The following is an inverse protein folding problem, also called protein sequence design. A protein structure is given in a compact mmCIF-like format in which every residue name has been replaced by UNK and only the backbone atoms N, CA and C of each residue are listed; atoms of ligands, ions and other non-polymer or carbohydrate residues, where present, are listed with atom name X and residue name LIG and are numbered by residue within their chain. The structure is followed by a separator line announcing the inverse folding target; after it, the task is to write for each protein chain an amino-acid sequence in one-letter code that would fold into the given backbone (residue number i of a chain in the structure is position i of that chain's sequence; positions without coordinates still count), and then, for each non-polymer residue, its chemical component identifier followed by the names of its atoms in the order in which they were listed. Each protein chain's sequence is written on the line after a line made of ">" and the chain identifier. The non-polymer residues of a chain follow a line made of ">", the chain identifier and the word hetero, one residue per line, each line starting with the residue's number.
data_IF_430457564455
#
_entry.id   IF_430457564455
#
_cell.length_a   1.000
_cell.length_b   1.000
_cell.length_c   1.000
_cell.angle_alpha   90.00
_cell.angle_beta   90.00
_cell.angle_gamma   90.00
#
_symmetry.space_group_name_H-M   'P 1'
#
loop_
_entity.id
_entity.type
_entity.pdbx_description
1 polymer ?
#
# COMPACT_ATOMS: atom_id res chain seq x y z
N UNK A 1 15.52 20.94 25.90
CA UNK A 1 16.15 21.84 24.36
C UNK A 1 16.81 19.95 24.02
N UNK A 2 16.32 19.67 23.50
CA UNK A 2 17.25 18.43 22.76
C UNK A 2 17.64 18.62 21.83
N UNK A 3 19.09 17.86 21.78
CA UNK A 3 19.78 18.19 20.68
C UNK A 3 19.31 17.00 19.64
N UNK A 4 18.90 17.73 18.43
CA UNK A 4 18.39 17.06 17.35
C UNK A 4 20.18 16.70 16.77
N UNK A 5 20.06 15.00 16.89
CA UNK A 5 21.54 14.73 16.16
C UNK A 5 20.87 15.43 14.52
N UNK A 6 21.69 16.28 14.37
CA UNK A 6 22.00 16.50 13.48
C UNK A 6 22.17 14.86 12.05
N UNK A 7 21.92 14.58 11.36
CA UNK A 7 21.99 13.50 10.40
C UNK A 7 23.79 14.17 9.71
N UNK A 8 24.22 13.36 9.54
CA UNK A 8 25.79 14.01 8.47
C UNK A 8 25.31 12.79 7.99
N UNK A 9 26.71 13.28 6.88
CA UNK A 9 27.45 12.28 5.79
C UNK A 9 27.81 11.09 6.22
N UNK A 10 28.80 11.01 6.97
CA UNK A 10 29.21 9.56 7.48
C UNK A 10 28.09 8.70 7.77
N UNK A 11 26.73 9.41 8.35
CA UNK A 11 26.37 8.26 9.20
C UNK A 11 25.41 7.77 7.70
N UNK A 12 24.88 8.98 6.79
CA UNK A 12 24.52 8.32 5.74
C UNK A 12 24.79 7.07 4.91
N UNK A 13 26.57 7.68 4.65
CA UNK A 13 26.77 6.90 3.85
C UNK A 13 27.43 5.40 4.84
N UNK A 14 27.36 5.17 5.76
CA UNK A 14 28.01 3.93 6.94
C UNK A 14 26.58 3.34 6.61
N UNK A 15 25.19 3.80 6.71
CA UNK A 15 24.24 2.96 6.47
C UNK A 15 24.14 2.13 5.10
N UNK A 16 24.06 2.91 4.18
CA UNK A 16 23.70 2.80 2.55
C UNK A 16 24.83 1.91 2.24
N UNK A 17 26.07 2.33 2.31
CA UNK A 17 27.04 1.13 1.84
C UNK A 17 27.44 -0.31 3.15
N UNK A 18 26.89 -0.01 3.82
CA UNK A 18 27.16 -1.47 5.08
C UNK A 18 27.20 -2.67 4.13
N UNK A 19 27.84 -3.32 4.21
CA UNK A 19 27.79 -4.75 3.64
C UNK A 19 26.81 -5.73 3.54
N UNK A 20 26.09 -5.22 5.22
CA UNK A 20 24.97 -6.03 5.88
C UNK A 20 23.92 -5.53 4.94
N UNK A 21 23.47 -4.46 4.57
CA UNK A 21 22.22 -4.01 3.94
C UNK A 21 22.45 -4.28 2.38
N UNK A 22 23.66 -4.18 2.05
CA UNK A 22 23.71 -5.06 0.16
C UNK A 22 23.80 -6.83 -0.05
N UNK A 23 24.01 -7.29 1.20
CA UNK A 23 23.52 -8.89 1.65
C UNK A 23 22.08 -8.70 1.54
N UNK A 24 21.26 -8.08 2.50
CA UNK A 24 19.95 -7.80 2.38
C UNK A 24 19.35 -7.53 1.37
N UNK A 25 19.35 -6.97 0.33
CA UNK A 25 18.97 -6.07 -0.84
C UNK A 25 19.42 -7.45 -2.23
N UNK A 26 20.69 -7.68 -1.92
CA UNK A 26 21.05 -9.16 -2.83
C UNK A 26 20.01 -10.54 -2.96
N UNK A 27 20.24 -11.18 -1.21
CA UNK A 27 19.43 -11.63 -1.12
C UNK A 27 17.78 -11.85 -1.48
N UNK A 28 17.21 -10.22 -1.22
CA UNK A 28 15.79 -10.60 -1.57
C UNK A 28 15.69 -10.14 -2.92
N UNK A 29 16.33 -9.81 -3.78
CA UNK A 29 16.63 -9.91 -5.33
C UNK A 29 16.48 -11.52 -5.84
N UNK A 30 17.61 -12.40 -4.52
CA UNK A 30 17.68 -13.42 -5.55
C UNK A 30 16.55 -14.54 -5.10
N UNK A 31 15.77 -14.20 -3.51
CA UNK A 31 14.51 -14.86 -3.55
C UNK A 31 13.58 -14.51 -4.04
N UNK A 32 13.05 -13.07 -4.86
CA UNK A 32 12.44 -12.90 -5.69
C UNK A 32 12.29 -13.10 -6.57
N UNK A 33 13.40 -13.20 -7.38
CA UNK A 33 14.20 -14.12 -8.83
C UNK A 33 13.50 -15.76 -8.77
N UNK A 34 13.90 -16.37 -7.36
CA UNK A 34 13.52 -17.69 -7.87
C UNK A 34 11.77 -18.13 -7.29
N UNK A 35 11.06 -17.30 -6.63
CA UNK A 35 9.92 -17.33 -5.72
C UNK A 35 8.69 -16.76 -7.02
N UNK A 36 9.35 -16.17 -8.33
CA UNK A 36 8.37 -15.59 -8.95
C UNK A 36 9.26 -16.15 -10.45
N UNK A 37 9.81 -16.94 -10.66
CA UNK A 37 10.39 -17.74 -11.67
C UNK A 37 10.63 -16.38 -12.95
N UNK A 38 11.28 -15.37 -12.55
CA UNK A 38 11.76 -13.67 -13.44
C UNK A 38 12.94 -14.10 -14.28
N UNK A 39 12.76 -13.18 -15.49
CA UNK A 39 13.83 -13.51 -16.27
C UNK A 39 15.19 -13.24 -16.08
N UNK A 40 16.22 -13.71 -16.88
CA UNK A 40 17.59 -12.70 -16.59
C UNK A 40 17.48 -11.36 -16.57
N UNK A 41 16.76 -10.88 -17.75
CA UNK A 41 16.90 -9.72 -18.21
C UNK A 41 15.59 -9.07 -17.17
N UNK A 42 14.80 -8.81 -16.47
CA UNK A 42 13.88 -8.29 -15.25
C UNK A 42 15.09 -8.15 -13.96
N UNK A 43 15.41 -9.34 -13.78
CA UNK A 43 16.77 -9.27 -13.08
C UNK A 43 17.56 -8.42 -12.90
N UNK A 44 17.94 -8.42 -14.51
CA UNK A 44 19.13 -7.26 -14.31
C UNK A 44 18.39 -6.23 -14.25
N UNK A 45 17.60 -5.39 -14.54
CA UNK A 45 17.04 -4.15 -14.57
C UNK A 45 16.55 -3.96 -13.17
N UNK A 46 15.93 -4.59 -12.47
CA UNK A 46 15.35 -4.32 -11.44
C UNK A 46 16.81 -4.02 -10.03
N UNK A 47 17.55 -4.95 -10.70
CA UNK A 47 18.95 -5.06 -9.96
C UNK A 47 19.69 -3.36 -9.97
N UNK A 48 19.53 -3.08 -11.72
CA UNK A 48 19.94 -2.00 -11.78
C UNK A 48 19.83 -0.71 -11.26
N UNK A 49 18.44 -1.20 -11.11
CA UNK A 49 17.39 0.15 -10.64
C UNK A 49 17.98 0.35 -9.14
N UNK A 50 17.52 -0.52 -8.48
CA UNK A 50 17.97 -0.31 -7.17
C UNK A 50 19.36 0.47 -7.12
N UNK A 51 20.34 -0.41 -7.36
CA UNK A 51 21.39 0.34 -7.73
C UNK A 51 22.18 2.08 -8.14
N UNK A 52 20.95 1.86 -8.69
CA UNK A 52 21.04 3.51 -9.23
C UNK A 52 20.13 4.09 -8.32
N UNK A 53 19.44 3.96 -7.95
CA UNK A 53 18.27 5.27 -6.76
C UNK A 53 19.56 5.15 -5.94
N UNK A 54 20.07 3.97 -5.10
CA UNK A 54 20.96 4.47 -3.75
C UNK A 54 22.16 5.17 -4.18
N UNK A 55 22.66 4.90 -5.39
CA UNK A 55 24.04 5.20 -5.68
C UNK A 55 23.88 7.39 -6.08
N UNK A 56 22.41 7.48 -6.69
CA UNK A 56 22.24 9.21 -7.11
C UNK A 56 21.97 9.60 -5.64
N UNK A 57 21.33 8.73 -4.86
CA UNK A 57 21.42 10.11 -3.18
C UNK A 57 22.32 9.94 -3.03
N UNK A 58 23.36 8.82 -2.53
CA UNK A 58 24.76 9.09 -2.60
C UNK A 58 25.34 9.93 -3.26
N UNK A 59 25.04 10.15 -4.44
CA UNK A 59 26.06 11.33 -5.27
C UNK A 59 25.45 12.71 -4.74
N UNK A 60 24.15 12.56 -4.66
CA UNK A 60 23.47 13.77 -4.26
C UNK A 60 23.52 14.24 -2.65
N UNK A 61 24.07 13.44 -1.95
CA UNK A 61 24.40 13.37 -0.32
C UNK A 61 25.79 13.83 -0.14
N UNK A 62 26.12 13.64 -0.89
CA UNK A 62 28.40 13.83 -1.12
C UNK A 62 28.13 15.33 -1.99
N UNK A 63 27.18 16.04 -2.89
CA UNK A 63 27.29 17.00 -3.12
C UNK A 63 26.67 18.43 -2.04
N UNK A 64 26.67 17.99 -0.97
CA UNK A 64 25.77 19.01 -0.32
C UNK A 64 26.73 18.61 0.94
N UNK A 65 27.58 20.34 1.55
CA UNK A 65 28.10 20.99 2.32
C UNK A 65 27.54 20.84 4.09
N UNK A 66 26.15 21.06 3.92
CA UNK A 66 26.05 21.44 4.87
C UNK A 66 24.58 20.23 5.91
N UNK A 67 25.13 19.76 7.16
CA UNK A 67 24.26 19.23 7.73
C UNK A 67 22.62 19.08 7.28
N UNK A 68 22.07 20.80 7.61
CA UNK A 68 20.96 20.99 7.92
C UNK A 68 20.03 20.86 6.01
N UNK A 69 20.91 21.03 4.95
CA UNK A 69 20.58 20.48 3.61
C UNK A 69 20.61 19.25 3.31
N UNK A 70 21.32 18.47 4.01
CA UNK A 70 21.26 16.93 4.06
C UNK A 70 20.56 16.18 5.10
N UNK A 71 19.55 16.77 6.06
CA UNK A 71 18.37 16.94 6.91
C UNK A 71 17.35 16.48 5.99
N UNK A 72 16.95 17.58 5.07
CA UNK A 72 16.01 17.84 4.27
C UNK A 72 16.13 17.26 2.68
N UNK A 73 16.91 16.62 2.85
CA UNK A 73 17.61 16.19 1.50
C UNK A 73 16.78 14.34 1.76
N UNK A 74 17.25 13.86 3.09
CA UNK A 74 16.63 12.68 3.25
C UNK A 74 15.34 12.52 3.93
N UNK A 75 14.76 13.80 4.18
CA UNK A 75 13.56 13.74 4.40
C UNK A 75 13.06 13.77 3.02
N UNK A 76 12.87 14.63 2.03
CA UNK A 76 12.41 14.23 1.17
C UNK A 76 13.03 13.16 0.25
N UNK A 77 13.97 12.63 0.11
CA UNK A 77 14.03 11.07 -0.41
C UNK A 77 13.29 10.22 -0.06
N UNK A 78 12.91 10.30 1.66
CA UNK A 78 11.41 9.09 2.26
C UNK A 78 10.77 9.52 1.92
N UNK A 79 9.84 10.80 2.02
CA UNK A 79 8.85 11.10 0.94
C UNK A 79 8.66 10.58 0.07
N UNK A 80 9.60 10.57 -0.88
CA UNK A 80 9.92 9.86 -2.48
C UNK A 80 9.31 8.24 -2.62
N UNK A 81 9.97 7.87 -1.52
CA UNK A 81 10.59 6.27 -1.41
C UNK A 81 8.72 6.17 -1.40
N UNK A 82 8.34 6.73 0.08
CA UNK A 82 7.46 5.92 0.61
C UNK A 82 6.12 6.19 -0.38
N UNK A 83 5.76 7.25 -1.13
CA UNK A 83 5.30 7.69 -2.07
C UNK A 83 5.28 6.66 -2.98
N UNK A 84 6.29 6.25 -3.80
CA UNK A 84 6.51 5.80 -5.06
C UNK A 84 5.92 4.17 -4.36
N UNK A 85 6.55 3.37 -3.10
CA UNK A 85 6.22 2.40 -2.22
C UNK A 85 4.63 2.10 -2.10
N UNK A 86 3.66 3.22 -1.88
CA UNK A 86 2.84 3.42 -2.03
C UNK A 86 1.55 3.03 -3.23
N UNK A 87 1.79 3.94 -4.40
CA UNK A 87 1.94 3.74 -5.60
C UNK A 87 2.00 2.20 -6.65
N UNK A 88 2.88 1.51 -5.61
CA UNK A 88 3.66 0.06 -6.14
C UNK A 88 2.49 -0.64 -5.76
N UNK A 89 2.07 -0.65 -4.34
CA UNK A 89 1.11 -1.70 -3.72
C UNK A 89 -0.40 -1.29 -4.31
N UNK A 90 -0.38 -0.11 -4.68
CA UNK A 90 -1.56 0.18 -5.21
C UNK A 90 -1.63 -0.26 -6.00
N UNK A 91 -0.63 -0.58 -7.36
CA UNK A 91 -0.95 -1.36 -8.89
C UNK A 91 -0.88 -2.92 -8.69
N UNK A 92 0.27 -3.41 -7.00
CA UNK A 92 0.01 -4.70 -7.42
C UNK A 92 -1.41 -5.52 -6.80
N UNK A 93 -1.68 -4.49 -5.85
CA UNK A 93 -3.55 -4.53 -5.25
C UNK A 93 -4.57 -5.05 -6.75
N UNK A 94 -4.18 -3.68 -7.65
CA UNK A 94 -5.49 -3.44 -8.21
C UNK A 94 -5.50 -4.79 -9.27
N UNK A 95 -3.35 -5.07 -9.79
CA UNK A 95 -3.71 -6.30 -11.12
C UNK A 95 -4.22 -7.70 -9.98
N UNK A 96 -4.11 -8.06 -8.84
CA UNK A 96 -4.00 -8.87 -8.54
C UNK A 96 -5.95 -8.94 -8.55
N UNK A 97 -6.65 -7.94 -8.03
CA UNK A 97 -7.68 -7.93 -7.93
C UNK A 97 -8.49 -8.76 -9.57
N UNK A 98 -7.92 -7.59 -10.37
CA UNK A 98 -8.50 -7.30 -11.91
C UNK A 98 -7.81 -8.88 -12.52
N UNK A 99 -6.85 -9.24 -12.05
CA UNK A 99 -6.45 -10.19 -13.39
C UNK A 99 -6.04 -11.71 -12.23
N UNK A 100 -6.03 -11.52 -11.04
CA UNK A 100 -5.91 -12.93 -9.72
C UNK A 100 -4.13 -12.81 -10.29
N UNK A 101 -3.58 -11.92 -10.78
CA UNK A 101 -1.80 -12.03 -10.60
C UNK A 101 -1.11 -10.29 -10.90
N UNK A 102 -0.55 -10.02 -9.91
CA UNK A 102 0.92 -8.87 -9.80
C UNK A 102 1.30 -9.24 -10.98
N UNK A 103 2.05 -7.88 -11.78
CA UNK A 103 3.39 -7.94 -12.22
C UNK A 103 4.61 -8.60 -11.62
N UNK A 104 4.92 -9.43 -11.70
CA UNK A 104 6.28 -9.71 -10.78
C UNK A 104 7.67 -8.75 -10.73
N UNK A 105 7.65 -7.93 -11.60
CA UNK A 105 8.56 -6.83 -11.06
C UNK A 105 8.01 -6.30 -10.04
N UNK A 106 6.75 -5.49 -10.42
CA UNK A 106 6.00 -4.37 -9.71
C UNK A 106 6.42 -4.96 -7.89
N UNK A 107 6.65 -6.18 -7.60
CA UNK A 107 6.46 -6.78 -6.78
C UNK A 107 7.84 -6.73 -5.96
N UNK A 108 9.19 -7.37 -7.25
CA UNK A 108 10.07 -7.24 -6.53
C UNK A 108 10.56 -5.60 -6.57
N UNK A 109 10.46 -4.78 -6.85
CA UNK A 109 10.46 -2.85 -6.76
C UNK A 109 10.15 -2.84 -5.56
N UNK A 110 8.67 -3.11 -5.37
CA UNK A 110 7.85 -3.11 -3.61
C UNK A 110 8.74 -3.50 -2.69
N UNK A 111 9.36 -4.74 -2.80
CA UNK A 111 10.02 -5.01 -2.04
C UNK A 111 11.58 -4.58 -1.34
N UNK A 112 12.42 -4.11 -2.50
CA UNK A 112 13.41 -3.65 -2.60
C UNK A 112 12.88 -2.19 -1.93
N UNK A 113 12.33 -1.54 -2.33
CA UNK A 113 11.37 -0.17 -1.98
C UNK A 113 11.50 -0.30 -0.09
N UNK A 114 11.20 -1.21 0.12
CA UNK A 114 11.11 -1.22 1.67
C UNK A 114 12.45 -1.56 2.17
N UNK A 115 12.87 -2.42 1.78
CA UNK A 115 14.76 -2.10 2.10
C UNK A 115 15.29 -0.93 2.37
N UNK A 116 15.12 -0.27 1.34
CA UNK A 116 15.48 0.87 1.44
C UNK A 116 15.11 1.84 2.31
N UNK A 117 14.03 2.11 2.52
CA UNK A 117 12.98 2.70 3.50
C UNK A 117 13.63 2.51 4.80
N UNK A 118 13.84 1.10 5.14
CA UNK A 118 14.00 0.74 6.63
C UNK A 118 15.36 0.89 6.73
N UNK A 119 16.27 1.41 6.06
CA UNK A 119 18.07 1.63 6.12
C UNK A 119 17.80 3.17 6.65
N UNK A 120 16.91 4.20 5.48
CA UNK A 120 16.61 5.38 5.87
C UNK A 120 16.16 6.01 7.03
N UNK A 121 15.04 5.24 7.37
CA UNK A 121 13.74 5.72 8.36
C UNK A 121 14.13 6.15 9.26
N UNK A 122 15.68 4.96 10.54
CA UNK A 122 16.16 5.35 11.68
C UNK A 122 16.83 7.14 11.18
N UNK A 123 16.93 7.18 10.40
CA UNK A 123 18.35 8.07 10.42
C UNK A 123 17.15 9.39 10.47
N UNK A 124 15.79 9.33 10.31
CA UNK A 124 14.56 10.70 10.02
C UNK A 124 14.64 11.09 12.00
N UNK A 125 14.36 12.21 12.21
CA UNK A 125 13.82 12.51 13.42
C UNK A 125 12.71 12.03 14.02
N UNK A 126 12.18 11.99 14.81
CA UNK A 126 10.77 11.02 15.15
C UNK A 126 9.93 11.94 14.69
N UNK A 127 9.96 13.63 15.20
CA UNK A 127 8.93 15.04 14.81
C UNK A 127 9.08 14.51 13.26
N UNK A 128 10.20 14.73 12.73
CA UNK A 128 10.27 14.91 11.51
C UNK A 128 9.36 13.70 10.56
N UNK A 129 9.43 12.30 11.32
CA UNK A 129 8.76 11.62 10.59
C UNK A 129 7.63 11.45 10.98
N UNK A 130 6.49 11.76 12.16
CA UNK A 130 5.24 11.96 12.38
C UNK A 130 4.69 13.05 11.12
N UNK A 131 5.64 14.02 11.24
CA UNK A 131 5.14 15.11 10.58
C UNK A 131 4.74 14.66 8.88
N UNK A 132 5.84 14.24 8.61
CA UNK A 132 5.93 12.89 7.02
C UNK A 132 4.31 11.92 7.08
N UNK A 133 3.81 11.63 8.30
CA UNK A 133 3.27 10.26 8.52
C UNK A 133 1.69 10.86 8.38
N UNK A 134 1.67 12.44 8.96
CA UNK A 134 0.21 13.61 9.06
C UNK A 134 0.55 14.02 7.73
N UNK A 135 1.58 14.40 6.78
CA UNK A 135 1.63 14.97 5.74
C UNK A 135 0.95 13.80 4.79
N UNK A 136 1.29 12.74 4.35
CA UNK A 136 1.17 11.56 3.64
C UNK A 136 -0.42 10.70 3.90
N UNK A 137 -1.05 11.32 4.90
CA UNK A 137 -2.11 10.62 5.01
C UNK A 137 -3.31 11.75 5.36
N UNK A 138 -3.25 12.85 4.74
CA UNK A 138 -4.07 14.11 4.53
C UNK A 138 -4.35 13.73 3.07
N UNK A 139 -6.01 13.92 3.05
CA UNK A 139 -6.80 14.00 1.20
C UNK A 139 -6.05 15.18 0.70
N UNK A 140 -5.24 15.05 -0.57
CA UNK A 140 -4.56 15.77 -1.62
C UNK A 140 -5.81 17.34 -1.29
N UNK A 141 -6.98 17.04 -0.82
CA UNK A 141 -8.14 18.23 -1.08
C UNK A 141 -8.19 19.44 -0.42
N UNK A 142 -7.60 18.39 0.73
CA UNK A 142 -7.31 19.36 2.23
C UNK A 142 -6.02 20.42 1.86
N UNK A 143 -5.08 19.86 1.61
CA UNK A 143 -3.88 21.22 1.14
C UNK A 143 -4.03 21.98 -0.24
N UNK A 144 -4.51 21.34 -1.26
CA UNK A 144 -5.56 22.61 -2.04
C UNK A 144 -6.55 23.75 -1.17
N UNK A 145 -7.16 23.33 -0.52
CA UNK A 145 -8.40 24.22 0.61
C UNK A 145 -7.21 24.92 1.44
N UNK A 146 -5.99 24.90 2.24
CA UNK A 146 -5.04 25.56 2.82
C UNK A 146 -4.70 26.19 2.83
N UNK A 147 -3.85 26.26 0.89
CA UNK A 147 -3.43 27.48 0.41
C UNK A 147 -4.46 28.31 -0.73
N UNK A 148 -5.70 27.59 -0.47
CA UNK A 148 -6.82 28.73 -0.82
C UNK A 148 -7.61 29.35 0.59
N UNK A 149 -6.70 29.15 1.49
CA UNK A 149 -8.26 29.64 2.85
C UNK A 149 -7.42 30.52 3.53
N UNK A 150 -5.93 31.16 2.97
CA UNK A 150 -5.20 32.30 3.81
C UNK A 150 -5.93 33.42 3.50
N UNK A 151 -6.81 33.79 3.18
CA UNK A 151 -8.10 34.57 3.27
C UNK A 151 -9.67 34.23 3.22
N UNK A 152 -10.37 33.86 4.43
CA UNK A 152 -11.31 33.93 5.29
C UNK A 152 -12.16 33.49 5.94
N UNK A 153 -12.29 33.99 7.06
CA UNK A 153 -12.97 33.79 8.15
C UNK A 153 -13.50 32.26 8.59
N UNK A 154 -12.74 31.90 10.35
CA UNK A 154 -13.27 30.63 10.64
C UNK A 154 -14.44 30.07 11.10
N UNK A 155 -15.62 31.31 10.89
CA UNK A 155 -17.13 30.35 10.98
C UNK A 155 -17.55 29.33 9.44
N UNK A 156 -16.62 29.99 8.40
CA UNK A 156 -17.22 29.22 6.87
C UNK A 156 -16.83 27.82 6.72
N UNK A 157 -15.38 27.47 7.45
CA UNK A 157 -14.84 26.04 7.41
C UNK A 157 -15.81 25.13 7.81
N UNK A 158 -16.43 24.89 8.61
CA UNK A 158 -17.39 23.70 9.29
C UNK A 158 -18.60 23.99 8.15
N UNK A 159 -19.25 24.33 7.60
CA UNK A 159 -20.31 24.73 7.04
C UNK A 159 -19.75 24.18 5.36
N UNK A 160 -18.36 24.46 4.79
CA UNK A 160 -17.57 24.10 3.98
C UNK A 160 -17.25 22.81 3.99
N UNK A 161 -17.19 22.28 5.21
CA UNK A 161 -16.62 20.56 5.47
C UNK A 161 -18.04 19.85 5.40
N UNK A 162 -19.06 20.16 6.07
CA UNK A 162 -20.21 19.66 5.86
C UNK A 162 -20.81 19.51 4.55
N UNK A 163 -20.54 20.39 3.61
CA UNK A 163 -20.74 20.62 1.95
C UNK A 163 -20.15 19.65 1.39
N UNK A 164 -18.70 19.33 1.68
CA UNK A 164 -17.80 18.53 0.87
C UNK A 164 -17.97 17.10 1.64
N UNK A 165 -18.34 17.03 2.48
CA UNK A 165 -18.86 15.38 2.71
C UNK A 165 -19.99 15.31 2.37
N UNK A 166 -20.64 16.08 2.17
CA UNK A 166 -22.37 16.32 1.53
C UNK A 166 -21.98 15.45 -0.11
N UNK A 167 -21.10 16.00 -0.67
CA UNK A 167 -20.56 15.78 -1.95
C UNK A 167 -20.07 15.05 -2.36
N UNK A 168 -19.26 14.37 -1.08
CA UNK A 168 -18.71 13.07 -1.17
C UNK A 168 -19.78 12.01 -1.32
N UNK A 169 -20.02 11.89 -0.04
CA UNK A 169 -21.40 11.04 -0.05
C UNK A 169 -22.80 11.11 -1.23
N UNK A 170 -22.58 11.81 -2.16
CA UNK A 170 -23.57 12.03 -3.26
C UNK A 170 -22.48 11.46 -4.41
N UNK A 171 -21.36 11.73 -4.31
CA UNK A 171 -20.79 11.03 -6.16
C UNK A 171 -20.34 9.48 -5.45
N UNK A 172 -20.60 9.44 -4.16
CA UNK A 172 -19.82 7.68 -4.20
C UNK A 172 -22.05 7.14 -3.84
N UNK A 173 -22.79 7.62 -3.84
CA UNK A 173 -24.04 6.82 -4.08
C UNK A 173 -24.15 7.17 -5.47
N UNK A 174 -23.89 7.84 -5.73
CA UNK A 174 -24.22 8.05 -7.90
C UNK A 174 -23.30 6.78 -8.46
N UNK A 175 -22.35 6.57 -8.10
CA UNK A 175 -21.38 5.30 -8.48
C UNK A 175 -21.88 4.21 -8.19
N UNK A 176 -22.23 3.69 -6.86
CA UNK A 176 -22.73 3.16 -6.44
C UNK A 176 -24.27 2.28 -7.10
N UNK A 177 -24.89 3.64 -7.23
CA UNK A 177 -26.03 3.35 -8.15
C UNK A 177 -26.03 2.53 -9.61
N UNK A 178 -25.07 3.70 -10.11
CA UNK A 178 -24.95 3.12 -11.55
C UNK A 178 -23.98 1.90 -11.64
N UNK A 179 -22.92 1.35 -10.64
CA UNK A 179 -22.44 -0.17 -10.58
C UNK A 179 -23.18 -1.40 -10.44
N UNK A 180 -24.16 -0.69 -9.77
CA UNK A 180 -25.12 -2.01 -9.15
C UNK A 180 -26.27 -1.72 -9.85
N UNK A 181 -26.42 -0.61 -11.05
CA UNK A 181 -27.56 -0.73 -11.61
C UNK A 181 -28.98 -0.72 -11.26
N UNK A 182 -28.97 0.18 -9.88
CA UNK A 182 -30.16 0.02 -8.90
C UNK A 182 -30.21 1.80 -8.69
N UNK A 183 -31.62 1.75 -8.46
CA UNK A 183 -31.81 3.70 -8.83
C UNK A 183 -32.52 3.85 -7.46
N UNK A 184 -32.79 2.84 -6.60
CA UNK A 184 -33.30 3.39 -4.97
C UNK A 184 -32.20 2.97 -4.39
N UNK A 185 -32.28 3.86 -3.34
CA UNK A 185 -31.25 3.24 -1.95
C UNK A 185 -31.83 1.77 -1.73
N UNK A 186 -33.40 2.12 -1.40
CA UNK A 186 -34.17 0.97 -0.54
C UNK A 186 -33.93 -0.50 -1.24
N UNK A 187 -33.72 -0.66 -2.70
CA UNK A 187 -33.03 -1.38 -3.71
C UNK A 187 -31.87 -1.95 -2.75
N UNK A 188 -31.01 -1.23 -2.71
CA UNK A 188 -29.19 -1.83 -2.57
C UNK A 188 -29.70 -2.15 -1.28
N UNK A 189 -30.11 -1.65 -0.46
CA UNK A 189 -30.62 -1.84 0.96
C UNK A 189 -31.44 -3.52 1.35
N UNK A 190 -32.38 -3.87 0.34
CA UNK A 190 -32.59 -4.90 -0.17
C UNK A 190 -31.55 -5.88 -0.59
N UNK A 191 -31.30 -5.68 -1.58
CA UNK A 191 -29.76 -6.79 -2.16
C UNK A 191 -29.47 -7.50 -1.20
N UNK A 192 -28.59 -6.13 -0.09
CA UNK A 192 -27.38 -6.42 1.02
C UNK A 192 -28.56 -7.31 2.10
N UNK A 193 -29.54 -7.23 2.52
CA UNK A 193 -30.14 -7.64 2.78
C UNK A 193 -30.48 -9.41 2.84
N UNK A 194 -31.05 -9.29 1.43
CA UNK A 194 -30.85 -10.76 0.40
C UNK A 194 -29.49 -11.89 0.42
N UNK A 195 -28.50 -10.58 0.24
CA UNK A 195 -27.07 -11.70 0.11
C UNK A 195 -26.75 -12.56 1.58
N UNK A 196 -27.23 -11.14 2.81
CA UNK A 196 -26.61 -11.47 3.78
C UNK A 196 -27.47 -13.17 4.63
N UNK A 197 -28.77 -13.10 3.93
CA UNK A 197 -29.94 -14.19 4.19
C UNK A 197 -29.34 -15.71 3.54
N UNK A 198 -28.37 -14.89 1.56
CA UNK A 198 -27.80 -15.98 1.04
C UNK A 198 -26.86 -16.80 1.76
N UNK A 199 -26.08 -15.87 2.37
CA UNK A 199 -24.74 -16.05 3.09
C UNK A 199 -24.70 -17.05 4.22
N UNK A 200 -25.57 -16.16 5.17
CA UNK A 200 -26.66 -17.12 6.65
C UNK A 200 -26.96 -18.67 5.84
N UNK A 201 -27.79 -18.57 5.08
CA UNK A 201 -27.95 -20.17 4.23
C UNK A 201 -27.06 -20.69 4.09
N UNK A 202 -25.94 -20.76 3.23
CA UNK A 202 -24.87 -21.26 2.73
C UNK A 202 -23.91 -21.61 3.77
N UNK A 203 -23.80 -20.97 4.72
CA UNK A 203 -22.98 -21.35 6.06
C UNK A 203 -23.64 -22.35 7.25
N UNK A 204 -24.74 -21.90 7.33
CA UNK A 204 -25.13 -22.90 7.80
C UNK A 204 -26.36 -24.50 7.35
N UNK A 205 -25.56 -24.11 5.81
CA UNK A 205 -25.74 -25.83 5.06
C UNK A 205 -24.44 -26.35 5.34
N UNK A 206 -23.07 -25.03 5.27
CA UNK A 206 -21.52 -25.58 5.17
C UNK A 206 -21.24 -26.30 6.53
N UNK A 207 -22.29 -25.63 8.12
CA UNK A 207 -21.54 -25.70 8.95
C UNK A 207 -22.12 -27.43 9.84
N UNK A 208 -22.38 -28.55 9.09
CA UNK A 208 -21.83 -29.69 9.25
C UNK A 208 -20.95 -30.27 8.42
N UNK A 209 -20.54 -29.54 7.68
CA UNK A 209 -19.24 -29.92 6.58
C UNK A 209 -17.58 -30.16 7.25
N UNK A 210 -17.39 -31.16 6.78
CA UNK A 210 -15.72 -31.48 7.41
C UNK A 210 -14.83 -31.94 6.49
N UNK A 211 -13.68 -31.00 6.58
CA UNK A 211 -12.59 -31.03 5.58
C UNK A 211 -11.68 -32.86 5.62
N UNK A 212 -11.65 -33.26 4.80
CA UNK A 212 -10.55 -34.53 4.60
C UNK A 212 -10.54 -34.20 3.17
N UNK A 213 -9.00 -34.67 3.12
CA UNK A 213 -7.81 -34.46 1.93
C UNK A 213 -8.27 -34.28 0.64
N UNK A 214 -8.33 -32.83 0.62
CA UNK A 214 -8.09 -32.38 -0.82
C UNK A 214 -9.12 -32.17 -1.62
N UNK A 215 -10.49 -32.82 -1.42
CA UNK A 215 -11.35 -33.08 -1.54
C UNK A 215 -12.90 -32.33 -1.29
N UNK A 216 -13.85 -31.81 -2.06
CA UNK A 216 -14.70 -31.34 -1.46
C UNK A 216 -15.58 -31.93 -1.50
N UNK A 217 -15.82 -32.84 -0.35
CA UNK A 217 -17.18 -34.06 -0.14
C UNK A 217 -18.13 -33.39 0.14
N UNK A 218 -19.62 -33.43 0.05
CA UNK A 218 -20.33 -32.46 0.29
C UNK A 218 -21.18 -33.43 0.91
N UNK A 219 -21.04 -33.57 2.53
CA UNK A 219 -22.34 -33.93 3.44
C UNK A 219 -23.32 -33.49 4.36
N UNK A 220 -24.13 -32.61 3.05
CA UNK A 220 -25.36 -32.12 3.60
C UNK A 220 -26.79 -33.00 3.85
N UNK A 221 -27.89 -33.07 4.44
CA UNK A 221 -29.23 -33.71 4.84
C UNK A 221 -29.33 -34.55 3.55
N UNK A 222 -28.98 -35.33 2.72
CA UNK A 222 -29.51 -35.83 1.98
C UNK A 222 -29.31 -37.84 2.34
N UNK A 223 -30.62 -38.04 2.64
CA UNK A 223 -30.46 -39.49 2.42
C UNK A 223 -30.01 -40.58 1.72
N UNK A 224 -28.62 -40.88 2.30
CA UNK A 224 -28.07 -41.80 1.42
C UNK A 224 -28.76 -43.12 1.24
N UNK A 225 -29.52 -43.59 0.14
CA UNK A 225 -29.66 -44.50 -0.35
C UNK A 225 -28.70 -45.37 -1.06
N UNK A 226 -28.16 -46.74 -0.65
CA UNK A 226 -27.34 -47.43 -1.00
C UNK A 226 -28.12 -48.59 -1.99
N UNK A 227 -28.08 -48.16 -3.14
CA UNK A 227 -28.52 -49.40 -4.22
C UNK A 227 -26.97 -50.53 -4.59
N UNK A 228 -27.70 -51.62 -3.58
CA UNK A 228 -27.00 -52.87 -3.88
C UNK A 228 -27.04 -53.27 -5.39
N UNK A 229 -25.75 -53.43 -6.12
CA UNK A 229 -25.67 -54.08 -7.34
C UNK A 229 -25.84 -55.28 -7.41
N UNK A 230 -26.70 -55.95 -8.37
CA UNK A 230 -27.02 -57.30 -8.12
C UNK A 230 -25.59 -57.96 -9.22
#
# INVERSE_FOLDING_TARGET
>A
MELIKSVDLETIESVLTDPAFKEDIAHNLQSWREDYSVTDEDYKETKAWIEKIISDFLELARDLEVDSELSVTLFTKYIELKCFWKQLNTQIQYQNFKTGSANTVLIGKASLTTFFLIAIEPLISETDLMEIQEFLTKPIKEFIRIESSIDLSLESDELALMEAQLDTLYADKEYLQKHMGMTNSDEIVEAFANLEAQIRDIRDEFSDSVMLDNRISFIGRRKISIQKSI
#
